data_IF_290258625559
#
_entry.id   IF_290258625559
#
_cell.length_a   1.000
_cell.length_b   1.000
_cell.length_c   1.000
_cell.angle_alpha   90.00
_cell.angle_beta   90.00
_cell.angle_gamma   90.00
#
_symmetry.space_group_name_H-M   'P 1'
#
loop_
_entity.id
_entity.type
_entity.pdbx_description
1 polymer ?
#
# COMPACT_ATOMS: atom_id res chain seq x y z
N UNK A 1 11.82 10.96 -6.19
CA UNK A 1 11.18 12.29 -7.04
C UNK A 1 11.30 13.55 -5.89
N UNK A 2 12.11 14.63 -6.53
CA UNK A 2 12.45 15.72 -5.54
C UNK A 2 11.78 16.56 -5.41
N UNK A 3 11.44 17.27 -4.54
CA UNK A 3 10.25 18.24 -3.63
C UNK A 3 8.90 17.95 -4.46
N UNK A 4 8.61 16.81 -3.51
CA UNK A 4 7.27 16.32 -4.08
C UNK A 4 6.63 15.88 -2.50
N UNK A 5 5.45 16.08 -2.44
CA UNK A 5 4.22 16.17 -1.03
C UNK A 5 3.57 15.32 -1.75
N UNK A 6 2.47 14.60 -0.52
CA UNK A 6 1.20 14.24 -0.84
C UNK A 6 0.36 15.15 0.02
N UNK A 7 -0.72 15.43 -0.46
CA UNK A 7 -2.02 16.00 0.63
C UNK A 7 -2.42 14.56 1.35
N UNK A 8 -2.84 15.44 2.37
CA UNK A 8 -3.58 13.90 3.32
C UNK A 8 -5.12 13.96 2.56
N UNK A 9 -5.24 12.67 2.53
CA UNK A 9 -6.70 12.13 1.96
C UNK A 9 -6.90 12.24 0.78
N UNK A 10 -6.04 12.77 0.55
CA UNK A 10 -6.12 13.18 -1.21
C UNK A 10 -5.42 12.19 -2.36
N UNK A 11 -6.79 10.92 -3.15
CA UNK A 11 -6.19 9.80 -3.57
C UNK A 11 -7.15 10.07 -4.99
N UNK A 12 -6.49 9.42 -5.87
CA UNK A 12 -7.49 9.41 -7.41
C UNK A 12 -8.12 8.61 -7.21
N UNK A 13 -9.75 8.58 -7.81
CA UNK A 13 -10.72 8.00 -7.69
C UNK A 13 -10.81 6.99 -8.73
N UNK A 14 -10.11 7.51 -9.89
CA UNK A 14 -9.58 6.16 -10.89
C UNK A 14 -10.97 6.39 -12.28
N UNK A 15 -11.37 8.14 -11.99
CA UNK A 15 -12.71 8.16 -13.28
C UNK A 15 -12.00 8.58 -14.57
N UNK A 16 -10.47 9.01 -14.57
CA UNK A 16 -9.85 9.45 -15.47
C UNK A 16 -9.45 8.35 -16.40
N UNK A 17 -9.34 7.02 -15.43
CA UNK A 17 -8.86 5.72 -15.72
C UNK A 17 -9.51 4.31 -16.20
N UNK A 18 -10.98 4.44 -16.39
CA UNK A 18 -11.39 3.12 -16.49
C UNK A 18 -12.06 2.92 -15.52
N UNK A 19 -12.34 3.46 -14.46
CA UNK A 19 -12.62 3.22 -13.37
C UNK A 19 -11.65 2.14 -12.41
N UNK A 20 -9.94 2.70 -12.39
CA UNK A 20 -9.33 1.99 -11.81
C UNK A 20 -9.31 2.71 -9.95
N UNK A 21 -9.56 1.54 -9.19
CA UNK A 21 -9.88 1.51 -7.73
C UNK A 21 -8.81 1.78 -7.07
N UNK A 22 -7.19 1.82 -7.76
CA UNK A 22 -6.15 1.53 -6.62
C UNK A 22 -6.33 2.55 -5.41
N UNK A 23 -6.92 4.08 -5.94
CA UNK A 23 -6.96 4.87 -4.77
C UNK A 23 -5.16 5.39 -4.39
N UNK A 24 -4.78 5.72 -5.25
CA UNK A 24 -3.41 6.08 -5.29
C UNK A 24 -3.12 7.77 -4.41
N UNK A 25 -2.32 7.94 -3.58
CA UNK A 25 -1.83 9.44 -3.41
C UNK A 25 -1.65 9.77 -4.58
N UNK A 26 -2.25 11.11 -4.47
CA UNK A 26 -1.76 12.16 -5.73
C UNK A 26 -0.25 12.78 -5.27
N UNK A 27 1.14 12.70 -6.56
CA UNK A 27 2.06 13.24 -5.97
C UNK A 27 1.95 14.92 -6.77
N UNK A 28 2.56 15.93 -5.65
CA UNK A 28 2.30 17.11 -5.94
C UNK A 28 3.99 17.60 -6.06
N UNK A 29 4.22 18.45 -7.00
CA UNK A 29 5.03 19.41 -6.89
C UNK A 29 5.10 20.29 -5.48
N UNK A 30 6.17 20.63 -4.84
CA UNK A 30 6.01 21.49 -3.47
C UNK A 30 5.94 22.91 -4.31
N UNK A 31 6.66 23.33 -5.60
CA UNK A 31 6.69 24.15 -6.38
C UNK A 31 5.36 24.74 -6.66
N UNK A 32 3.96 23.55 -7.16
CA UNK A 32 2.87 23.99 -7.42
C UNK A 32 1.85 24.49 -6.48
N UNK A 33 2.35 23.96 -5.15
CA UNK A 33 1.36 24.51 -3.94
C UNK A 33 1.50 25.58 -3.24
N UNK A 34 1.00 26.23 -2.46
CA UNK A 34 0.82 27.40 -1.58
C UNK A 34 0.50 27.29 -0.15
N UNK A 35 1.01 27.43 1.17
CA UNK A 35 0.27 27.56 2.29
C UNK A 35 -0.72 27.79 2.20
N UNK A 36 -1.97 27.11 2.76
CA UNK A 36 -2.82 27.84 3.58
C UNK A 36 -3.37 28.49 4.74
N UNK A 37 -3.35 29.87 4.55
CA UNK A 37 -3.47 30.93 5.63
C UNK A 37 -2.44 32.33 5.16
N UNK A 38 -1.17 31.98 4.43
CA UNK A 38 -0.56 32.98 3.72
C UNK A 38 -1.63 33.60 2.63
N UNK A 39 -1.87 35.26 3.07
CA UNK A 39 -2.46 35.98 2.24
C UNK A 39 -0.99 36.06 1.14
N UNK A 40 -1.22 35.65 0.27
CA UNK A 40 -0.71 35.34 -0.91
C UNK A 40 -0.98 36.50 -1.47
N UNK A 41 -0.18 36.69 -2.78
CA UNK A 41 -0.87 38.06 -3.93
C UNK A 41 -2.02 37.58 -4.22
N UNK A 42 -3.21 39.15 -4.10
CA UNK A 42 -4.49 38.62 -4.33
C UNK A 42 -4.47 38.07 -6.41
N UNK A 43 -5.34 37.02 -6.58
CA UNK A 43 -5.60 36.68 -7.86
C UNK A 43 -5.86 38.04 -8.63
N UNK A 44 -5.70 39.08 -8.33
CA UNK A 44 -5.96 40.28 -9.10
C UNK A 44 -4.79 40.48 -10.52
N UNK A 45 -3.36 39.60 -10.58
CA UNK A 45 -2.41 39.60 -11.71
C UNK A 45 -3.27 39.08 -12.89
N UNK A 46 -4.09 39.98 -13.52
CA UNK A 46 -4.63 40.21 -14.53
C UNK A 46 -3.54 39.83 -15.74
N UNK A 47 -2.24 38.95 -15.38
CA UNK A 47 -1.21 38.48 -16.58
C UNK A 47 -1.82 37.21 -16.83
N UNK A 48 -2.91 37.48 -18.04
CA UNK A 48 -3.03 36.14 -18.76
C UNK A 48 -1.75 35.39 -18.90
N UNK A 49 -1.97 34.23 -18.97
CA UNK A 49 -0.84 33.21 -19.63
C UNK A 49 -0.34 33.06 -20.53
N UNK A 50 0.68 33.45 -20.85
CA UNK A 50 1.25 33.47 -22.46
C UNK A 50 0.89 32.00 -22.89
N UNK A 51 0.10 32.19 -23.91
CA UNK A 51 0.10 31.02 -24.59
C UNK A 51 0.67 30.14 -25.73
N UNK A 52 1.92 30.87 -25.49
CA UNK A 52 2.90 30.53 -25.90
C UNK A 52 3.02 28.77 -26.55
N UNK A 53 1.97 27.89 -26.85
CA UNK A 53 1.94 26.50 -26.54
C UNK A 53 0.95 25.83 -25.39
N UNK A 54 -0.25 25.85 -25.43
CA UNK A 54 -0.80 25.25 -24.97
C UNK A 54 -1.58 23.96 -25.02
N UNK A 55 -1.55 23.39 -23.75
CA UNK A 55 -1.98 22.04 -24.12
C UNK A 55 -3.75 21.83 -23.97
N UNK A 56 -4.63 20.85 -25.14
CA UNK A 56 -5.88 21.44 -25.08
C UNK A 56 -6.13 19.78 -23.82
N UNK A 57 -7.18 19.99 -22.98
CA UNK A 57 -7.75 19.23 -22.38
C UNK A 57 -7.86 17.97 -23.16
N UNK A 58 -8.47 17.67 -24.73
CA UNK A 58 -8.53 16.55 -25.70
C UNK A 58 -6.81 16.33 -26.03
N UNK A 59 -6.00 16.79 -25.68
CA UNK A 59 -4.57 16.31 -25.64
C UNK A 59 -4.04 15.69 -24.53
N UNK A 60 -4.58 16.15 -23.34
CA UNK A 60 -4.58 15.66 -22.16
C UNK A 60 -5.21 13.91 -22.19
N UNK A 61 -6.18 14.29 -22.63
CA UNK A 61 -7.07 12.95 -22.25
C UNK A 61 -6.39 11.89 -23.44
N UNK A 62 -5.80 12.32 -24.68
CA UNK A 62 -5.02 11.39 -25.81
C UNK A 62 -4.06 10.57 -24.58
N UNK A 63 -3.66 11.28 -23.90
CA UNK A 63 -2.36 10.72 -23.07
C UNK A 63 -2.45 9.89 -22.13
N UNK A 64 -3.56 9.37 -21.58
CA UNK A 64 -3.61 9.00 -20.50
C UNK A 64 -4.12 7.37 -20.43
N UNK A 65 -4.37 7.20 -21.92
CA UNK A 65 -4.82 6.08 -22.68
C UNK A 65 -4.89 6.06 -23.84
N UNK A 66 -3.78 4.71 -24.10
CA UNK A 66 -3.39 4.64 -25.45
C UNK A 66 -4.04 3.37 -25.98
N UNK A 67 -4.36 3.55 -27.54
CA UNK A 67 -4.87 2.39 -27.78
C UNK A 67 -3.96 0.64 -27.96
N UNK A 68 -4.65 -0.32 -28.00
CA UNK A 68 -3.60 -1.80 -28.13
C UNK A 68 -2.84 -1.48 -29.22
N UNK A 69 -1.53 -2.37 -29.13
CA UNK A 69 -0.26 -2.22 -29.89
C UNK A 69 -1.03 -3.11 -30.41
N UNK A 70 -0.20 -3.53 -32.48
CA UNK A 70 -0.66 -4.54 -33.03
C UNK A 70 -0.27 -5.40 -32.27
N UNK A 71 -1.65 -6.60 -32.13
CA UNK A 71 -1.49 -8.31 -31.84
C UNK A 71 -1.89 -8.06 -30.53
N UNK A 72 -2.49 -6.79 -29.54
CA UNK A 72 -2.86 -6.78 -28.20
C UNK A 72 -4.32 -6.37 -28.42
N UNK A 73 -5.13 -6.91 -27.48
CA UNK A 73 -6.33 -6.33 -27.21
C UNK A 73 -6.89 -5.32 -26.13
N UNK A 74 -6.13 -4.86 -25.56
CA UNK A 74 -6.65 -3.94 -24.44
C UNK A 74 -5.48 -2.53 -24.31
N UNK A 75 -6.26 -2.01 -24.18
CA UNK A 75 -5.28 -0.68 -24.08
C UNK A 75 -4.13 -0.09 -23.13
N UNK A 76 -3.67 0.56 -22.71
CA UNK A 76 -2.58 0.95 -21.66
C UNK A 76 -2.97 2.19 -21.16
N UNK A 77 -2.47 1.98 -20.01
CA UNK A 77 -2.76 3.69 -19.40
C UNK A 77 -1.43 4.46 -18.87
N UNK A 78 -2.06 5.38 -18.83
CA UNK A 78 -0.37 6.26 -18.23
C UNK A 78 -1.64 7.06 -16.99
N UNK A 79 -0.51 7.16 -15.71
CA UNK A 79 -1.17 8.00 -14.47
C UNK A 79 0.15 7.80 -14.21
N UNK A 80 0.54 8.75 -12.81
CA UNK A 80 1.49 9.13 -11.48
C UNK A 80 2.16 7.74 -11.79
N UNK A 81 1.20 6.91 -10.87
CA UNK A 81 1.07 5.53 -10.81
C UNK A 81 2.35 4.58 -11.33
N UNK A 82 2.01 4.56 -12.58
CA UNK A 82 2.78 3.92 -13.84
C UNK A 82 3.92 4.82 -14.29
N UNK A 83 4.11 6.08 -13.86
CA UNK A 83 5.08 6.80 -14.53
C UNK A 83 6.37 6.95 -13.15
N UNK A 84 5.61 6.42 -11.77
CA UNK A 84 6.44 6.71 -11.15
C UNK A 84 7.97 6.34 -11.23
N UNK A 85 8.37 5.12 -12.02
CA UNK A 85 9.30 4.46 -11.31
C UNK A 85 10.37 5.23 -12.51
N UNK A 86 9.97 6.02 -13.86
CA UNK A 86 10.68 6.66 -14.68
C UNK A 86 10.83 7.99 -14.39
N UNK A 87 9.74 8.52 -13.37
CA UNK A 87 10.03 10.45 -12.70
C UNK A 87 10.75 9.87 -11.44
N UNK A 88 11.19 8.91 -10.84
CA UNK A 88 12.20 8.79 -9.91
C UNK A 88 13.68 8.43 -10.00
N UNK A 89 14.20 8.06 -9.00
CA UNK A 89 15.48 7.66 -9.03
C UNK A 89 15.86 6.61 -7.84
N UNK A 90 16.40 5.38 -7.69
CA UNK A 90 16.52 4.20 -6.75
C UNK A 90 17.23 5.26 -5.23
N UNK A 91 17.36 4.56 -4.57
CA UNK A 91 17.52 5.69 -2.69
C UNK A 91 18.55 4.21 -2.61
N UNK A 92 19.98 4.61 -2.56
CA UNK A 92 20.79 3.71 -1.94
C UNK A 92 20.63 3.41 -0.63
N UNK A 93 20.24 2.35 -0.49
CA UNK A 93 20.05 1.68 1.46
C UNK A 93 20.88 2.30 2.23
N UNK A 94 22.52 2.62 1.70
CA UNK A 94 23.70 3.22 2.58
C UNK A 94 23.32 4.57 3.09
N UNK A 95 22.74 5.52 2.00
CA UNK A 95 22.98 7.23 1.66
C UNK A 95 22.47 7.12 3.24
N UNK A 96 22.76 7.73 4.16
CA UNK A 96 22.35 8.46 5.37
C UNK A 96 21.37 9.84 5.37
N UNK A 97 21.94 10.51 3.69
CA UNK A 97 20.41 11.36 4.06
C UNK A 97 19.12 10.98 3.66
N UNK A 98 18.72 10.36 3.17
CA UNK A 98 17.64 9.60 2.97
C UNK A 98 16.74 9.50 4.53
N UNK A 99 17.48 8.75 5.58
CA UNK A 99 17.17 8.99 7.03
C UNK A 99 17.35 9.84 7.56
N UNK A 100 17.73 10.69 7.22
CA UNK A 100 17.87 12.35 8.04
C UNK A 100 16.60 12.88 7.53
N UNK A 101 16.53 12.71 5.81
CA UNK A 101 14.81 13.29 5.67
C UNK A 101 14.07 12.97 6.00
N UNK A 102 13.44 11.64 5.83
CA UNK A 102 12.50 10.87 6.34
C UNK A 102 12.08 11.60 8.07
N UNK A 103 13.23 11.62 8.64
CA UNK A 103 13.15 12.21 10.29
C UNK A 103 12.74 13.74 10.09
N UNK A 104 13.34 14.13 9.42
CA UNK A 104 13.57 16.30 9.74
C UNK A 104 12.30 16.39 8.87
N UNK A 105 11.52 15.52 7.48
CA UNK A 105 10.53 15.67 7.03
C UNK A 105 8.97 15.53 7.76
N UNK A 106 9.24 15.03 8.96
CA UNK A 106 7.83 14.51 10.16
C UNK A 106 7.30 13.39 9.48
N UNK A 107 7.72 13.02 8.70
CA UNK A 107 7.33 11.60 7.85
C UNK A 107 7.55 10.10 8.84
N UNK A 108 8.57 10.31 9.77
CA UNK A 108 8.79 9.06 10.13
C UNK A 108 9.20 9.65 11.70
N UNK A 109 8.79 9.31 12.72
CA UNK A 109 9.31 9.53 13.91
C UNK A 109 10.64 8.80 14.44
N UNK A 110 11.56 9.04 15.14
CA UNK A 110 13.13 9.22 15.98
C UNK A 110 12.92 7.07 16.04
N UNK A 111 11.96 6.89 16.60
CA UNK A 111 11.93 5.78 17.16
C UNK A 111 11.39 4.57 15.75
N UNK A 112 10.45 5.09 15.22
CA UNK A 112 9.99 4.26 14.06
C UNK A 112 11.39 4.00 13.04
N UNK A 113 11.92 4.79 13.05
CA UNK A 113 13.45 5.80 12.31
C UNK A 113 14.22 3.85 13.02
N UNK A 114 14.49 3.92 14.31
CA UNK A 114 15.32 3.51 15.38
C UNK A 114 14.67 1.94 14.72
N UNK A 115 13.39 1.41 15.30
CA UNK A 115 12.81 0.15 15.30
C UNK A 115 12.77 -0.75 13.76
N UNK A 116 12.64 0.79 12.53
CA UNK A 116 12.25 -0.11 11.07
C UNK A 116 13.80 -0.88 11.28
N UNK A 117 15.11 0.07 11.58
CA UNK A 117 16.61 -0.34 11.38
C UNK A 117 17.14 -1.49 11.75
N UNK A 118 16.44 -1.36 13.35
CA UNK A 118 17.05 -2.74 14.06
C UNK A 118 16.24 -4.00 13.32
N UNK A 119 15.14 -3.46 13.14
CA UNK A 119 14.59 -5.13 12.46
C UNK A 119 14.69 -5.11 10.92
N UNK A 120 15.41 -4.39 10.22
CA UNK A 120 16.04 -4.96 9.10
C UNK A 120 17.41 -5.42 9.47
N UNK A 121 18.05 -5.19 10.25
CA UNK A 121 19.34 -5.84 10.68
C UNK A 121 19.06 -7.30 11.50
N UNK A 122 17.94 -7.68 12.21
CA UNK A 122 17.62 -8.36 12.61
C UNK A 122 17.30 -9.74 11.80
N UNK A 123 16.26 -9.28 10.86
CA UNK A 123 15.47 -9.51 9.76
C UNK A 123 17.02 -10.58 8.59
N UNK A 124 18.02 -9.40 8.02
CA UNK A 124 19.14 -10.23 8.05
C UNK A 124 20.00 -11.26 8.11
N UNK A 125 20.33 -10.90 9.56
CA UNK A 125 20.26 -12.33 10.34
C UNK A 125 19.50 -13.30 10.68
N UNK A 126 18.35 -12.68 10.74
CA UNK A 126 17.41 -14.42 10.97
C UNK A 126 17.38 -15.23 9.41
N UNK A 127 17.28 -14.67 8.48
CA UNK A 127 17.09 -15.20 6.67
C UNK A 127 18.68 -15.04 6.76
N UNK A 128 19.84 -15.54 7.37
CA UNK A 128 21.47 -15.56 6.22
C UNK A 128 21.24 -17.16 6.01
N UNK A 129 20.37 -17.96 6.28
CA UNK A 129 20.61 -19.07 6.31
C UNK A 129 21.60 -19.95 7.08
N UNK A 130 21.76 -19.09 8.20
CA UNK A 130 22.96 -19.99 9.55
C UNK A 130 22.02 -20.88 10.22
N UNK A 131 21.11 -21.10 10.03
CA UNK A 131 20.68 -22.41 11.19
C UNK A 131 19.65 -21.92 12.02
N UNK A 132 20.11 -20.45 12.40
CA UNK A 132 19.84 -19.52 13.69
C UNK A 132 18.43 -18.85 13.64
N UNK A 133 17.59 -19.45 12.16
CA UNK A 133 16.39 -18.43 11.88
C UNK A 133 15.47 -18.70 13.07
N UNK A 134 15.15 -20.13 13.04
CA UNK A 134 13.81 -20.69 14.15
C UNK A 134 14.14 -19.63 15.63
N UNK A 135 14.59 -20.10 16.31
CA UNK A 135 15.64 -19.70 17.47
C UNK A 135 15.19 -18.02 17.59
N UNK A 136 15.97 -17.28 16.15
CA UNK A 136 15.87 -15.42 16.11
C UNK A 136 14.19 -15.11 16.37
N UNK A 137 13.40 -15.61 15.56
CA UNK A 137 12.46 -15.65 15.33
C UNK A 137 11.52 -16.10 16.80
N UNK A 138 11.65 -17.04 17.49
CA UNK A 138 10.98 -17.50 18.89
C UNK A 138 11.74 -16.29 20.00
N UNK A 139 13.05 -15.79 19.88
CA UNK A 139 13.28 -14.41 20.59
C UNK A 139 12.54 -13.24 20.34
N UNK A 140 12.14 -13.05 19.07
CA UNK A 140 11.44 -12.30 18.60
C UNK A 140 10.17 -12.16 19.36
N UNK A 141 9.75 -13.26 18.97
CA UNK A 141 8.39 -13.31 19.46
C UNK A 141 8.30 -13.67 21.20
N UNK A 142 8.77 -13.73 21.44
CA UNK A 142 8.69 -13.80 23.23
C UNK A 142 8.69 -12.39 23.27
N UNK A 143 9.51 -11.98 23.04
CA UNK A 143 10.15 -10.19 23.18
C UNK A 143 8.53 -9.68 22.62
N UNK A 144 7.84 -9.82 21.73
CA UNK A 144 7.11 -8.49 21.42
C UNK A 144 5.65 -9.39 22.29
N UNK A 145 5.79 -10.54 22.52
CA UNK A 145 4.33 -10.99 23.39
C UNK A 145 4.25 -10.38 24.70
N UNK A 146 5.29 -10.33 25.30
CA UNK A 146 6.15 -9.65 26.81
C UNK A 146 5.44 -7.77 26.52
N UNK A 147 5.65 -7.48 25.78
CA UNK A 147 4.92 -6.35 25.60
C UNK A 147 3.72 -5.63 24.67
N UNK A 148 3.07 -6.71 24.69
CA UNK A 148 1.50 -6.68 23.33
C UNK A 148 2.12 -6.00 22.42
N UNK A 149 3.62 -6.40 21.35
CA UNK A 149 3.53 -6.09 20.19
C UNK A 149 3.51 -7.19 19.31
N UNK A 150 3.68 -6.89 17.89
CA UNK A 150 3.24 -7.55 16.39
C UNK A 150 4.70 -8.67 16.66
N UNK A 151 3.60 -10.41 16.43
CA UNK A 151 4.55 -11.43 16.34
C UNK A 151 5.57 -11.36 15.11
N UNK A 152 6.63 -11.98 14.51
CA UNK A 152 7.32 -11.72 13.34
C UNK A 152 6.84 -12.07 12.24
N UNK A 153 6.92 -10.99 11.31
CA UNK A 153 5.89 -11.30 10.17
C UNK A 153 6.29 -12.05 9.18
N UNK A 154 7.14 -12.59 9.10
CA UNK A 154 8.23 -12.83 8.18
C UNK A 154 8.18 -14.77 8.47
N UNK A 155 7.33 -15.80 8.15
CA UNK A 155 7.46 -16.80 8.84
C UNK A 155 8.00 -17.72 7.56
N UNK A 156 8.73 -18.73 7.61
CA UNK A 156 8.72 -19.99 6.76
C UNK A 156 7.50 -21.12 6.36
N UNK A 157 6.73 -20.36 6.62
CA UNK A 157 5.01 -21.79 6.31
C UNK A 157 4.26 -20.88 5.29
N UNK A 158 3.76 -22.22 4.38
CA UNK A 158 2.56 -22.21 3.72
C UNK A 158 2.07 -23.63 3.09
N UNK A 159 0.82 -23.69 2.51
CA UNK A 159 0.46 -24.78 2.37
C UNK A 159 1.90 -25.52 0.94
N UNK A 160 1.45 -26.37 1.07
CA UNK A 160 2.22 -26.94 0.21
C UNK A 160 2.40 -26.76 -1.61
N UNK A 161 3.76 -26.89 -1.77
CA UNK A 161 3.70 -26.24 -3.09
C UNK A 161 2.76 -27.26 -3.83
N UNK A 162 1.80 -26.78 -4.53
CA UNK A 162 0.66 -27.38 -6.06
C UNK A 162 -0.53 -27.77 -4.68
N UNK A 163 -0.93 -27.41 -3.69
CA UNK A 163 -2.17 -27.38 -3.35
C UNK A 163 -3.23 -26.54 -3.79
N UNK A 164 -3.97 -26.76 -3.09
CA UNK A 164 -5.31 -25.88 -3.84
C UNK A 164 -5.73 -24.71 -2.49
N UNK A 165 -5.00 -23.50 -2.42
CA UNK A 165 -5.31 -22.45 -1.76
C UNK A 165 -6.29 -22.38 -1.08
N UNK A 166 -6.87 -22.91 0.12
CA UNK A 166 -8.53 -22.73 0.46
C UNK A 166 -9.24 -21.12 0.07
N UNK A 167 -10.70 -21.53 -0.29
CA UNK A 167 -11.33 -19.97 -0.31
C UNK A 167 -12.36 -19.90 0.71
N UNK A 168 -13.01 -18.73 1.32
CA UNK A 168 -14.15 -18.42 2.09
C UNK A 168 -14.88 -17.20 1.31
N UNK A 169 -16.08 -17.40 1.72
CA UNK A 169 -16.98 -16.18 1.15
C UNK A 169 -17.68 -15.84 1.82
N UNK A 170 -17.52 -15.03 2.58
CA UNK A 170 -18.25 -13.95 3.73
C UNK A 170 -19.44 -13.06 3.47
N UNK A 171 -19.64 -12.36 1.73
CA UNK A 171 -19.92 -11.49 1.33
C UNK A 171 -20.22 -10.64 1.80
N UNK A 172 -18.92 -9.64 2.34
CA UNK A 172 -18.87 -8.59 3.09
C UNK A 172 -19.78 -7.52 2.05
N UNK A 173 -20.19 -6.69 2.67
CA UNK A 173 -20.71 -5.22 1.86
C UNK A 173 -19.67 -4.26 2.97
N UNK A 174 -19.99 -3.11 1.66
CA UNK A 174 -19.27 -1.87 3.05
C UNK A 174 -20.10 -1.19 4.05
N UNK A 175 -19.27 -1.17 4.62
CA UNK A 175 -19.89 -0.79 6.20
C UNK A 175 -19.87 -1.79 7.26
N UNK A 176 -19.66 -3.20 6.74
CA UNK A 176 -19.39 -4.39 7.74
C UNK A 176 -18.19 -4.29 8.39
N UNK A 177 -18.67 -4.23 9.59
CA UNK A 177 -17.19 -4.45 11.23
C UNK A 177 -17.12 -5.85 10.87
N UNK A 178 -15.32 -6.01 10.83
CA UNK A 178 -14.96 -7.53 10.49
C UNK A 178 -13.39 -7.00 11.35
N UNK A 179 -13.21 -8.67 11.68
CA UNK A 179 -12.23 -8.76 12.31
C UNK A 179 -11.24 -9.28 11.87
N UNK A 180 -9.54 -8.92 11.65
CA UNK A 180 -8.83 -9.93 10.79
C UNK A 180 -8.49 -11.03 11.65
N UNK A 181 -8.43 -12.17 10.83
CA UNK A 181 -8.13 -13.45 11.76
C UNK A 181 -6.58 -13.28 12.51
N UNK A 182 -6.21 -14.12 13.70
CA UNK A 182 -4.53 -14.70 13.83
C UNK A 182 -3.91 -14.65 12.92
N UNK A 183 -2.76 -14.12 12.79
CA UNK A 183 -1.55 -14.34 12.12
C UNK A 183 -1.27 -16.04 11.60
N UNK A 184 -1.46 -16.71 12.41
CA UNK A 184 -1.46 -18.28 12.38
C UNK A 184 -2.32 -18.69 11.20
N UNK A 185 -4.06 -18.59 11.55
CA UNK A 185 -4.67 -19.37 10.85
C UNK A 185 -4.66 -18.46 9.36
N UNK A 186 -4.28 -17.28 8.61
CA UNK A 186 -3.43 -16.95 7.51
C UNK A 186 -2.34 -17.40 7.25
N UNK A 187 -1.81 -17.66 7.75
CA UNK A 187 -0.30 -18.48 6.83
C UNK A 187 -0.95 -19.60 6.33
N UNK A 188 -1.98 -20.68 7.38
CA UNK A 188 -2.49 -21.67 6.93
C UNK A 188 -3.13 -21.49 5.69
N UNK A 189 -3.82 -20.08 4.93
CA UNK A 189 -4.13 -20.31 3.79
C UNK A 189 -3.26 -19.77 3.05
N UNK A 190 -2.24 -19.19 2.87
CA UNK A 190 -1.27 -18.55 1.60
C UNK A 190 -0.34 -20.05 1.54
N UNK A 191 0.01 -19.84 0.39
CA UNK A 191 1.04 -20.97 -0.02
C UNK A 191 2.96 -20.56 -0.11
N UNK A 192 3.76 -21.17 -0.51
CA UNK A 192 4.78 -21.30 -0.47
C UNK A 192 5.26 -19.69 -0.72
N UNK A 193 4.59 -18.70 -1.69
CA UNK A 193 5.30 -18.03 -2.03
C UNK A 193 4.24 -16.71 -1.26
N UNK A 194 3.46 -16.88 -0.21
CA UNK A 194 2.62 -16.29 0.61
C UNK A 194 1.46 -15.59 -0.01
N UNK A 195 0.86 -16.22 -1.16
CA UNK A 195 -0.33 -15.81 -1.77
C UNK A 195 -1.98 -16.76 -1.62
N UNK A 196 -2.84 -15.96 -1.59
CA UNK A 196 -3.85 -16.28 -2.05
C UNK A 196 -4.32 -16.49 -2.87
N UNK A 197 -4.62 -17.17 -3.60
CA UNK A 197 -5.38 -16.88 -4.75
C UNK A 197 -4.58 -15.57 -5.82
N UNK A 198 -3.59 -15.64 -5.80
CA UNK A 198 -2.53 -14.92 -6.77
C UNK A 198 -2.21 -13.52 -5.87
N UNK A 199 -2.81 -13.31 -4.94
CA UNK A 199 -3.06 -11.93 -3.99
C UNK A 199 -1.60 -12.44 -2.60
N UNK A 200 -0.68 -11.42 -2.59
CA UNK A 200 0.42 -11.23 -1.76
C UNK A 200 -0.11 -11.00 -0.17
N UNK A 201 0.01 -11.57 0.65
CA UNK A 201 -0.36 -11.27 1.53
C UNK A 201 1.29 -10.85 2.68
N UNK A 202 1.55 -9.57 2.34
CA UNK A 202 2.61 -8.48 2.62
C UNK A 202 3.02 -8.65 4.52
N UNK A 203 4.29 -8.53 4.72
CA UNK A 203 4.29 -8.75 6.03
C UNK A 203 3.98 -7.40 6.92
N UNK A 204 3.87 -5.96 6.54
CA UNK A 204 2.84 -5.13 6.54
C UNK A 204 1.19 -5.10 6.55
N UNK A 205 1.09 -6.31 6.58
CA UNK A 205 -0.47 -6.81 7.15
C UNK A 205 -0.78 -7.26 8.50
N UNK A 206 0.91 -7.73 9.29
CA UNK A 206 0.59 -8.21 10.26
C UNK A 206 0.07 -7.71 11.17
N UNK A 207 0.60 -6.25 11.78
CA UNK A 207 0.13 -5.16 12.54
C UNK A 207 -1.33 -5.37 12.53
N UNK A 208 -1.92 -6.05 11.44
CA UNK A 208 -3.29 -5.70 11.27
C UNK A 208 -4.08 -6.51 12.13
N UNK A 209 -3.24 -8.01 12.18
CA UNK A 209 -4.22 -9.11 12.55
C UNK A 209 -4.63 -8.86 14.13
N UNK A 210 -5.74 -9.99 14.28
CA UNK A 210 -6.62 -9.43 15.90
C UNK A 210 -7.14 -8.10 16.01
N UNK A 211 -7.58 -7.70 15.39
CA UNK A 211 -8.04 -6.14 15.00
C UNK A 211 -9.46 -5.93 13.99
N UNK A 212 -9.77 -5.37 14.64
CA UNK A 212 -11.33 -5.06 13.94
C UNK A 212 -11.41 -3.93 13.50
N UNK A 213 -12.44 -3.73 11.90
CA UNK A 213 -12.00 -2.61 11.17
C UNK A 213 -13.11 -2.53 10.98
N UNK A 214 -13.85 -1.18 10.09
CA UNK A 214 -15.05 -1.17 9.12
C UNK A 214 -14.82 -1.62 7.70
N UNK A 215 -15.09 -2.17 6.80
CA UNK A 215 -15.10 -2.45 4.97
C UNK A 215 -14.99 -1.19 4.50
N UNK A 216 -14.30 -0.38 4.04
CA UNK A 216 -14.78 0.73 3.52
C UNK A 216 -14.47 0.30 1.90
N UNK A 217 -14.19 -0.66 0.89
CA UNK A 217 -14.62 -0.72 -0.07
C UNK A 217 -14.41 -2.56 -0.78
N UNK A 218 -14.98 -2.68 -1.98
CA UNK A 218 -15.08 -3.80 -2.61
C UNK A 218 -14.09 -3.79 -3.75
N UNK A 219 -13.25 -3.84 -3.52
CA UNK A 219 -12.26 -3.81 -5.52
C UNK A 219 -12.21 -4.81 -6.24
N UNK A 220 -12.14 -4.56 -7.33
CA UNK A 220 -12.42 -4.91 -8.56
C UNK A 220 -11.71 -5.08 -9.48
N UNK A 221 -10.75 -4.27 -9.78
CA UNK A 221 -9.70 -3.96 -10.27
C UNK A 221 -8.63 -3.06 -10.52
N UNK A 222 -7.32 -2.78 -10.78
CA UNK A 222 -6.50 -2.11 -10.53
C UNK A 222 -5.96 -1.80 -12.27
N UNK A 223 -5.28 -0.91 -12.29
CA UNK A 223 -3.85 -0.64 -13.32
C UNK A 223 -2.69 -1.08 -13.06
N UNK A 224 -2.17 -2.40 -13.11
CA UNK A 224 -1.08 -2.87 -13.39
C UNK A 224 0.03 -2.05 -13.11
N UNK A 225 0.59 -1.72 -12.21
CA UNK A 225 2.32 -0.57 -12.59
C UNK A 225 3.15 -1.05 -13.82
N UNK A 226 3.55 -2.35 -13.77
CA UNK A 226 4.89 -2.42 -14.66
C UNK A 226 4.41 -2.98 -15.78
N UNK A 227 2.73 -3.26 -16.31
CA UNK A 227 2.45 -3.64 -17.49
C UNK A 227 1.53 -2.28 -18.14
N UNK A 228 1.29 -1.23 -17.26
CA UNK A 228 0.17 -0.47 -17.90
C UNK A 228 -1.11 -0.86 -18.22
N UNK A 229 -1.97 -2.39 -17.82
CA UNK A 229 -3.07 -2.39 -18.74
C UNK A 229 -3.94 -2.92 -17.15
N UNK A 230 -4.90 -2.85 -17.64
CA UNK A 230 -5.85 -3.17 -16.22
C UNK A 230 -6.37 -4.76 -16.26
N UNK A 231 -5.90 -4.74 -15.02
CA UNK A 231 -6.19 -6.11 -14.09
C UNK A 231 -7.08 -6.06 -13.59
N UNK A 232 -8.37 -7.31 -14.20
CA UNK A 232 -9.65 -7.75 -13.37
C UNK A 232 -9.53 -8.51 -12.83
N UNK A 233 -10.11 -8.87 -11.34
CA UNK A 233 -9.71 -9.28 -10.06
C UNK A 233 -10.52 -10.75 -10.46
N UNK A 234 -9.70 -12.30 -10.53
CA UNK A 234 -11.02 -13.17 -10.63
C UNK A 234 -11.40 -13.37 -9.22
N UNK A 235 -10.80 -12.77 -7.89
CA UNK A 235 -11.78 -12.87 -6.62
C UNK A 235 -10.89 -11.32 -6.14
N UNK A 236 -12.15 -10.40 -5.69
CA UNK A 236 -11.95 -9.22 -5.00
C UNK A 236 -11.48 -9.05 -4.08
N UNK A 237 -10.95 -8.34 -3.76
CA UNK A 237 -10.29 -7.71 -2.71
C UNK A 237 -10.88 -6.79 -1.97
N UNK A 238 -10.68 -6.71 -0.25
CA UNK A 238 -11.64 -6.03 0.57
C UNK A 238 -10.44 -4.74 0.72
N UNK A 239 -10.82 -3.61 1.02
CA UNK A 239 -10.22 -2.02 1.56
C UNK A 239 -10.83 -2.30 2.77
N UNK A 240 -9.97 -2.00 4.19
CA UNK A 240 -9.80 -2.01 5.21
C UNK A 240 -10.05 -0.22 5.49
N UNK A 241 -11.21 0.13 6.28
CA UNK A 241 -11.21 1.27 6.49
C UNK A 241 -9.94 2.08 7.40
N UNK A 242 -8.90 3.21 7.43
CA UNK A 242 -7.88 3.21 8.23
C UNK A 242 -6.95 2.32 8.10
N UNK A 243 -6.36 1.56 7.01
CA UNK A 243 -5.34 0.39 7.41
C UNK A 243 -5.15 0.93 6.13
N UNK A 244 -3.53 1.04 6.08
CA UNK A 244 -2.67 1.59 5.45
C UNK A 244 -1.25 0.54 5.38
N UNK A 245 -0.15 0.87 4.71
CA UNK A 245 1.00 0.33 4.37
C UNK A 245 1.63 1.53 5.23
N UNK A 246 1.65 1.18 6.17
CA UNK A 246 2.90 1.95 7.51
C UNK A 246 4.72 1.83 6.47
N UNK A 247 5.17 0.76 6.11
CA UNK A 247 6.44 0.76 5.75
C UNK A 247 7.39 0.65 7.33
N UNK A 248 6.94 -0.83 8.09
CA UNK A 248 7.35 -1.22 9.22
C UNK A 248 8.27 -2.35 8.71
N UNK A 249 8.21 -3.08 8.00
CA UNK A 249 8.30 -4.27 7.43
C UNK A 249 8.79 -4.32 6.32
N UNK A 250 8.80 -3.34 5.50
CA UNK A 250 9.22 -3.25 4.00
C UNK A 250 10.56 -3.37 3.67
N UNK A 251 10.30 -4.56 2.56
CA UNK A 251 11.74 -5.34 1.83
C UNK A 251 12.46 -3.70 1.36
N UNK A 252 12.11 -3.38 0.65
CA UNK A 252 12.90 -2.12 -0.52
C UNK A 252 12.33 -1.12 -0.66
N UNK A 253 11.61 -0.36 0.66
CA UNK A 253 10.10 0.90 0.29
C UNK A 253 10.29 1.01 2.10
N UNK A 254 11.36 0.56 2.57
CA UNK A 254 11.36 1.22 3.75
C UNK A 254 10.92 3.03 4.34
N UNK A 255 10.41 2.98 4.96
CA UNK A 255 9.53 4.40 5.35
C UNK A 255 9.02 5.22 4.52
N UNK A 256 8.58 4.16 3.23
CA UNK A 256 7.92 4.62 2.61
C UNK A 256 6.54 5.78 2.66
N UNK A 257 6.26 6.58 2.08
CA UNK A 257 4.81 7.68 2.79
C UNK A 257 3.58 7.56 2.35
N UNK A 258 3.89 6.90 1.29
CA UNK A 258 2.54 6.42 -0.25
C UNK A 258 1.48 6.03 0.86
N UNK A 259 1.35 5.28 1.38
CA UNK A 259 -0.07 4.76 2.46
C UNK A 259 -0.86 4.19 1.76
N UNK A 260 -0.24 3.34 0.99
CA UNK A 260 -0.87 2.06 -0.17
C UNK A 260 -1.79 1.31 0.56
N UNK A 261 -3.27 1.18 0.96
CA UNK A 261 -4.08 -0.12 0.67
C UNK A 261 -3.45 -1.21 0.63
N UNK A 262 -3.70 -1.75 1.84
CA UNK A 262 -3.55 -3.61 1.86
C UNK A 262 -5.21 -3.62 1.00
N UNK A 263 -4.57 -5.03 0.49
CA UNK A 263 -5.61 -6.02 -0.42
C UNK A 263 -6.19 -7.04 0.66
N UNK A 264 -7.04 -7.34 1.28
CA UNK A 264 -7.90 -8.40 2.10
C UNK A 264 -8.36 -9.53 1.11
N UNK A 265 -8.43 -10.53 1.40
CA UNK A 265 -9.33 -11.90 1.02
C UNK A 265 -10.58 -11.97 2.47
N UNK A 266 -11.33 -12.31 1.96
CA UNK A 266 -12.47 -12.60 3.32
C UNK A 266 -12.31 -13.68 3.84
N UNK A 267 -11.63 -14.92 3.04
CA UNK A 267 -10.65 -15.85 4.08
C UNK A 267 -10.33 -15.53 5.21
N UNK A 268 -9.15 -14.14 4.86
CA UNK A 268 -8.57 -13.46 6.49
C UNK A 268 -9.80 -12.69 7.07
N UNK A 269 -10.71 -12.44 7.14
CA UNK A 269 -11.50 -11.77 7.46
C UNK A 269 -12.53 -12.84 8.47
N UNK A 270 -12.78 -11.75 9.44
CA UNK A 270 -14.14 -12.87 10.44
C UNK A 270 -15.56 -11.73 10.45
N UNK A 271 -16.59 -11.52 10.65
CA UNK A 271 -17.78 -10.86 11.36
C UNK A 271 -17.36 -10.70 12.27
N UNK A 272 -16.89 -9.41 12.80
CA UNK A 272 -16.95 -9.16 14.00
C UNK A 272 -18.52 -9.11 14.55
N UNK A 273 -18.48 -9.78 16.20
CA UNK A 273 -19.85 -9.76 17.03
C UNK A 273 -20.28 -8.77 16.66
N UNK A 274 -21.19 -8.44 16.22
CA UNK A 274 -22.52 -6.75 16.27
C UNK A 274 -22.72 -6.78 17.74
N UNK A 275 -21.64 -5.81 18.17
CA UNK A 275 -22.14 -5.01 19.65
C UNK A 275 -23.53 -5.00 19.68
N UNK A 276 -24.14 -5.40 20.28
CA UNK A 276 -25.31 -4.89 20.54
C UNK A 276 -25.64 -3.59 20.52
N UNK A 277 -25.96 -2.89 19.62
CA UNK A 277 -26.28 -0.91 19.96
C UNK A 277 -27.25 -0.94 21.36
N UNK A 278 -27.26 -0.56 22.14
CA UNK A 278 -28.17 -0.22 23.20
C UNK A 278 -29.25 0.69 22.19
N UNK A 279 -30.29 0.65 22.05
CA UNK A 279 -31.14 1.46 21.83
C UNK A 279 -31.18 3.10 22.64
N UNK A 280 -30.87 3.63 22.35
CA UNK A 280 -31.41 4.75 22.83
C UNK A 280 -31.69 6.31 22.01
#
# INVERSE_FOLDING_TARGET
MLNTVHLENIRCNGAAHDGCEAACLIFWKDAWLKPAGEKGPSPNGSGKPSRSGGCSEETLWSTIKHPPKVGETEPTYVCQNTQVKFATQPLKWWDPRQYVEDYTSGNVRLQDLVAGLTFSVWRTVTEAGLGIGTAMRWIYDTFQRMRGGVPYPIRPFGVPEGSKVPQSRLDLQVGDVVRVKPYKDILETLDCNYRNRGLYFDPEMVPFTEREYEVERRQKQIIDEGSCKMVRFKTDAIILKDVVCEARYAICRRFCPRAIYPYWREIWLERAPQGQNPAN
#
